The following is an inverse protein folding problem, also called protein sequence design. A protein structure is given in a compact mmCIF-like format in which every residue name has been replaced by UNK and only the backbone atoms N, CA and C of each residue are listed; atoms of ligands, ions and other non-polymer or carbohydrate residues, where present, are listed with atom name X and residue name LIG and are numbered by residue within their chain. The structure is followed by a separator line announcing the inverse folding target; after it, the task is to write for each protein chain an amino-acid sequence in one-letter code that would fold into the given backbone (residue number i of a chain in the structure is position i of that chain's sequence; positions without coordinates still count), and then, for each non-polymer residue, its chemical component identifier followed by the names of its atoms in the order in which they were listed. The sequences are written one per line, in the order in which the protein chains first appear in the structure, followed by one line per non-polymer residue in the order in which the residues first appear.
data_IF_056488692161
#
_entry.id   IF_056488692161
#
_cell.length_a   1.000
_cell.length_b   1.000
_cell.length_c   1.000
_cell.angle_alpha   90.00
_cell.angle_beta   90.00
_cell.angle_gamma   90.00
#
_symmetry.space_group_name_H-M   'P 1'
#
loop_
_entity.id
_entity.type
_entity.pdbx_description
1 polymer ?
#
# COMPACT_ATOMS: atom_id res chain seq x y z
N UNK A 1 3.49 11.13 10.09
CA UNK A 1 3.88 9.92 9.82
C UNK A 1 3.32 8.87 9.70
N UNK A 2 3.75 7.69 8.68
CA UNK A 2 2.64 6.43 8.59
C UNK A 2 1.49 6.09 9.91
N UNK A 3 2.26 5.65 11.13
CA UNK A 3 1.34 5.47 11.85
C UNK A 3 0.40 6.23 12.54
N UNK A 4 0.82 7.62 12.48
CA UNK A 4 -0.80 8.72 12.98
C UNK A 4 -1.38 8.65 11.55
N UNK A 5 -1.38 8.52 10.61
CA UNK A 5 -2.46 8.50 9.23
C UNK A 5 -3.11 7.14 9.77
N UNK A 6 -2.73 6.10 10.05
CA UNK A 6 -3.07 4.79 9.91
C UNK A 6 -3.82 3.93 11.29
N UNK A 7 -3.04 4.88 12.72
CA UNK A 7 -3.12 4.13 13.36
C UNK A 7 -3.46 4.97 15.19
N UNK A 8 -4.53 5.63 14.71
CA UNK A 8 -4.93 6.74 16.20
C UNK A 8 -4.61 6.04 17.34
N UNK A 9 -3.78 6.94 18.37
CA UNK A 9 -3.32 6.82 19.95
C UNK A 9 -2.49 5.30 19.63
N UNK A 10 -1.49 5.44 18.81
CA UNK A 10 -0.83 3.87 18.70
C UNK A 10 -0.03 3.80 19.91
N UNK A 11 0.53 5.20 20.39
CA UNK A 11 1.72 4.76 21.56
C UNK A 11 1.13 4.51 23.01
N UNK A 12 -0.72 4.81 23.10
CA UNK A 12 -1.46 4.32 24.32
C UNK A 12 -1.66 2.97 24.05
N UNK A 13 -1.22 2.35 23.01
CA UNK A 13 -1.47 0.84 22.84
C UNK A 13 -0.49 -0.06 22.49
N UNK A 14 0.68 0.61 23.11
CA UNK A 14 2.23 0.12 23.04
C UNK A 14 2.20 -1.37 24.37
N UNK A 15 2.15 -2.16 24.19
CA UNK A 15 2.73 -3.29 25.36
C UNK A 15 4.05 -3.57 25.26
N UNK A 16 4.49 -3.88 26.67
CA UNK A 16 6.26 -4.24 26.59
C UNK A 16 6.40 -5.04 25.66
N UNK A 17 8.00 -5.04 25.17
CA UNK A 17 8.23 -5.71 24.13
C UNK A 17 8.94 -6.68 24.88
N UNK A 18 9.10 -8.36 24.38
CA UNK A 18 10.48 -9.10 25.02
C UNK A 18 11.16 -9.12 24.16
N UNK A 19 11.23 -8.59 22.96
CA UNK A 19 12.00 -9.03 22.24
C UNK A 19 13.70 -8.25 22.23
N UNK A 20 14.64 -8.43 22.21
CA UNK A 20 15.69 -8.01 22.14
C UNK A 20 16.38 -7.68 20.33
N UNK A 21 16.93 -5.95 20.47
CA UNK A 21 17.47 -5.56 18.75
C UNK A 21 17.58 -6.66 17.77
N UNK A 22 16.27 -5.49 16.73
CA UNK A 22 16.30 -6.08 15.06
C UNK A 22 17.76 -5.81 14.77
N UNK A 23 18.20 -6.60 13.31
CA UNK A 23 18.83 -6.44 13.11
C UNK A 23 18.86 -6.34 11.57
N UNK A 24 18.65 -5.14 10.79
CA UNK A 24 18.75 -4.88 9.73
C UNK A 24 20.14 -4.66 8.21
N UNK A 25 20.03 -5.07 7.42
CA UNK A 25 20.94 -4.73 6.74
C UNK A 25 22.14 -3.20 6.43
N UNK A 26 21.21 -1.97 7.33
CA UNK A 26 21.40 -0.87 7.37
C UNK A 26 21.71 -0.79 9.32
N UNK A 27 22.00 -1.57 10.49
CA UNK A 27 22.12 -1.19 11.39
C UNK A 27 21.09 -2.34 12.41
N UNK A 28 20.91 -1.82 14.10
CA UNK A 28 20.05 -1.97 14.97
C UNK A 28 18.84 -1.29 14.64
N UNK A 29 17.59 -2.12 14.70
CA UNK A 29 16.27 -1.22 14.17
C UNK A 29 16.04 -1.39 16.57
N UNK A 30 16.61 -0.49 17.35
CA UNK A 30 15.68 -0.91 18.49
C UNK A 30 13.84 -0.99 18.67
N UNK A 31 13.62 -1.68 19.22
CA UNK A 31 11.88 -2.46 19.36
C UNK A 31 11.34 -0.77 20.17
N UNK A 32 10.31 -0.30 20.10
CA UNK A 32 9.64 0.53 21.09
C UNK A 32 8.55 -0.09 21.93
N UNK A 33 8.20 -1.22 21.23
CA UNK A 33 6.93 -2.10 22.07
C UNK A 33 6.09 -2.79 20.71
N UNK A 34 5.52 -3.44 21.62
CA UNK A 34 4.36 -4.39 20.65
C UNK A 34 2.94 -4.18 20.38
N UNK A 35 2.45 -3.95 19.28
CA UNK A 35 0.84 -3.83 18.78
C UNK A 35 0.37 -4.78 18.86
N UNK A 36 -0.80 -4.86 19.15
CA UNK A 36 -2.10 -5.57 18.36
C UNK A 36 -2.95 -5.55 17.53
N UNK A 37 -2.85 -5.35 16.59
CA UNK A 37 -4.12 -5.06 15.48
C UNK A 37 -4.57 -5.78 14.65
N UNK A 38 -5.43 -5.51 13.86
CA UNK A 38 -6.32 -6.51 12.46
C UNK A 38 -5.75 -5.60 11.57
N UNK A 39 -5.51 -5.89 10.66
CA UNK A 39 -5.21 -6.10 9.43
C UNK A 39 -6.16 -5.85 8.42
N UNK A 40 -7.39 -5.10 7.79
CA UNK A 40 -8.44 -6.21 7.00
C UNK A 40 -7.93 -4.93 5.41
N UNK A 41 -7.73 -6.16 5.07
CA UNK A 41 -7.62 -6.16 3.12
C UNK A 41 -9.40 -6.34 2.69
N UNK A 42 -9.69 -5.06 2.22
CA UNK A 42 -10.71 -5.22 1.64
C UNK A 42 -10.44 -5.91 -0.02
N UNK A 43 -11.30 -7.14 -0.36
CA UNK A 43 -11.49 -7.39 -1.51
C UNK A 43 -13.06 -7.94 -2.34
N UNK A 44 -12.67 -8.24 -3.48
CA UNK A 44 -14.73 -8.28 -3.87
C UNK A 44 -14.96 -9.49 -3.70
N UNK A 45 -14.58 -10.60 -3.43
CA UNK A 45 -14.88 -11.96 -1.97
C UNK A 45 -15.26 -11.36 -1.01
N UNK A 46 -15.43 -10.66 -0.23
CA UNK A 46 -15.31 -10.41 0.87
C UNK A 46 -13.71 -9.85 1.11
N UNK A 47 -13.85 -9.35 3.45
CA UNK A 47 -12.78 -8.77 3.59
C UNK A 47 -11.70 -9.55 4.31
N UNK A 48 -10.51 -9.64 4.01
CA UNK A 48 -9.33 -10.44 4.43
C UNK A 48 -8.42 -10.21 6.21
N UNK A 49 -8.93 -10.44 7.09
CA UNK A 49 -8.80 -9.60 8.29
C UNK A 49 -7.50 -11.07 8.97
N UNK A 50 -6.45 -10.07 9.16
CA UNK A 50 -5.20 -10.55 9.54
C UNK A 50 -4.79 -9.88 10.89
N UNK A 51 -5.06 -10.86 11.78
CA UNK A 51 -4.59 -10.24 13.49
C UNK A 51 -3.12 -10.27 13.71
N UNK A 52 -2.42 -9.65 13.74
CA UNK A 52 -1.13 -9.31 14.06
C UNK A 52 -0.72 -8.65 15.04
N UNK A 53 0.15 -9.70 15.61
CA UNK A 53 1.17 -8.71 16.89
C UNK A 53 2.45 -8.86 16.23
N UNK A 54 2.35 -7.49 16.62
CA UNK A 54 3.77 -6.79 15.73
C UNK A 54 4.99 -5.62 16.07
N UNK A 55 6.08 -6.10 16.17
CA UNK A 55 6.89 -5.19 16.95
C UNK A 55 7.29 -3.73 16.43
N UNK A 56 6.41 -2.56 17.02
CA UNK A 56 7.05 -1.34 16.58
C UNK A 56 8.57 -1.07 16.19
N UNK A 57 9.38 -0.40 15.12
CA UNK A 57 10.35 -0.07 15.01
C UNK A 57 10.51 0.80 14.81
N UNK A 58 11.55 1.57 15.00
CA UNK A 58 12.21 3.00 14.60
C UNK A 58 12.90 2.98 13.62
N UNK A 59 12.57 3.81 12.45
CA UNK A 59 13.48 3.55 11.61
C UNK A 59 12.81 4.78 10.69
N UNK A 60 13.68 5.19 10.25
CA UNK A 60 13.28 6.47 9.64
C UNK A 60 13.56 6.00 7.71
N UNK A 61 13.38 5.09 7.43
CA UNK A 61 13.67 4.73 5.55
C UNK A 61 12.30 4.12 5.70
N UNK A 62 12.07 3.19 6.31
CA UNK A 62 10.95 2.40 5.95
C UNK A 62 9.32 2.98 6.57
N UNK A 63 8.80 3.42 5.57
CA UNK A 63 7.63 3.53 6.04
C UNK A 63 6.37 2.26 5.58
N UNK A 64 6.01 1.34 6.68
CA UNK A 64 5.15 0.11 6.39
C UNK A 64 5.24 -0.59 7.33
N UNK A 65 4.36 -1.92 7.00
CA UNK A 65 3.82 -2.85 7.63
C UNK A 65 5.03 -4.03 7.07
N UNK A 66 5.87 -4.93 8.11
CA UNK A 66 6.87 -5.65 7.63
C UNK A 66 5.58 -7.16 7.91
N UNK A 67 5.42 -7.95 7.13
CA UNK A 67 4.70 -9.39 7.32
C UNK A 67 5.62 -10.14 7.31
N UNK A 68 6.20 -10.95 8.32
CA UNK A 68 7.24 -12.08 8.73
C UNK A 68 7.00 -13.35 7.94
N UNK A 69 7.84 -13.75 7.57
CA UNK A 69 7.51 -15.68 7.20
C UNK A 69 6.54 -16.89 8.41
N UNK A 70 6.13 -16.39 9.63
CA UNK A 70 5.43 -16.80 10.61
C UNK A 70 3.97 -16.69 10.04
N UNK A 71 3.24 -14.99 9.76
CA UNK A 71 2.04 -14.54 8.94
C UNK A 71 2.12 -14.99 7.70
N UNK A 72 2.66 -14.99 7.10
CA UNK A 72 2.96 -15.80 5.78
C UNK A 72 2.64 -17.47 5.80
N UNK A 73 3.21 -18.18 6.71
CA UNK A 73 2.51 -19.87 6.65
C UNK A 73 1.19 -19.78 7.08
N UNK A 74 1.12 -18.89 8.34
CA UNK A 74 -0.40 -19.14 8.77
C UNK A 74 -1.29 -18.72 8.31
N UNK A 75 -1.19 -17.61 7.77
CA UNK A 75 -2.48 -16.89 6.65
C UNK A 75 -2.17 -17.85 5.39
N UNK A 76 -1.36 -18.60 4.88
CA UNK A 76 -1.08 -18.97 3.45
C UNK A 76 -0.79 -17.88 2.28
N UNK A 77 0.16 -17.55 2.55
CA UNK A 77 0.37 -16.26 1.85
C UNK A 77 1.66 -16.47 0.99
N UNK A 78 1.11 -16.80 -0.32
CA UNK A 78 1.93 -16.84 -1.36
C UNK A 78 2.03 -16.01 -2.51
N UNK A 79 3.32 -15.69 -2.35
CA UNK A 79 3.75 -14.15 -3.64
C UNK A 79 4.30 -15.03 -5.12
N UNK A 80 3.43 -14.27 -6.04
CA UNK A 80 4.39 -14.68 -7.42
C UNK A 80 4.49 -13.34 -8.30
N UNK A 81 6.14 -13.89 -8.50
CA UNK A 81 6.54 -12.80 -9.24
C UNK A 81 6.80 -12.68 -11.25
N UNK A 82 5.98 -13.52 -11.42
CA UNK A 82 5.75 -14.11 -12.97
C UNK A 82 4.65 -12.94 -13.46
N UNK A 83 5.16 -12.34 -14.72
CA UNK A 83 4.41 -11.37 -15.53
C UNK A 83 3.14 -10.65 -15.19
N UNK A 84 2.58 -10.70 -14.00
CA UNK A 84 1.80 -9.87 -13.38
C UNK A 84 2.16 -9.89 -11.59
N UNK A 85 2.77 -8.94 -10.64
CA UNK A 85 2.88 -9.60 -9.20
C UNK A 85 1.46 -9.80 -8.66
N UNK A 86 1.72 -10.79 -7.83
CA UNK A 86 0.06 -10.84 -7.31
C UNK A 86 0.09 -11.65 -5.58
N UNK A 87 -0.61 -11.85 -4.93
CA UNK A 87 -0.43 -12.16 -4.16
C UNK A 87 -1.39 -12.93 -3.63
N UNK A 88 -1.23 -14.12 -3.30
CA UNK A 88 -2.86 -15.69 -2.99
C UNK A 88 -3.00 -15.56 -1.38
N UNK A 89 -4.01 -15.05 -0.73
CA UNK A 89 -4.06 -15.58 0.63
C UNK A 89 -5.13 -16.72 0.83
N UNK A 90 -4.69 -17.11 1.96
CA UNK A 90 -5.81 -18.71 2.35
C UNK A 90 -4.83 -19.68 2.16
N UNK A 91 -5.18 -20.46 3.11
CA UNK A 91 -4.90 -21.98 3.07
C UNK A 91 -5.75 -23.52 2.42
N UNK A 92 -7.05 -22.59 2.80
CA UNK A 92 -8.07 -23.72 2.28
C UNK A 92 -8.08 -22.81 0.68
N UNK A 93 -7.92 -23.98 -0.67
CA UNK A 93 -8.25 -23.96 -2.12
C UNK A 93 -8.89 -23.25 -2.37
N UNK A 94 -10.60 -23.49 -1.56
CA UNK A 94 -11.56 -22.83 -1.98
C UNK A 94 -11.67 -21.62 -1.91
N UNK A 95 -11.15 -21.03 -0.50
CA UNK A 95 -11.36 -19.61 0.13
C UNK A 95 -9.95 -18.82 -0.32
N UNK A 96 -8.94 -19.28 -1.45
CA UNK A 96 -8.24 -18.26 -1.45
C UNK A 96 -8.16 -17.16 -2.28
N UNK A 97 -8.33 -16.04 -1.66
CA UNK A 97 -7.92 -14.28 -1.92
C UNK A 97 -6.76 -14.22 -3.11
N UNK A 98 -7.15 -13.65 -4.44
CA UNK A 98 -6.18 -13.29 -5.07
C UNK A 98 -6.03 -11.54 -5.33
N UNK A 99 -4.94 -11.06 -4.70
CA UNK A 99 -4.82 -9.24 -5.29
C UNK A 99 -3.53 -9.63 -5.77
N UNK A 100 -3.79 -8.23 -6.76
CA UNK A 100 -2.72 -8.16 -7.38
C UNK A 100 -2.01 -7.24 -6.68
N UNK A 101 -0.33 -7.18 -6.84
CA UNK A 101 0.21 -6.17 -6.17
C UNK A 101 0.50 -5.03 -7.25
N UNK A 102 0.09 -4.41 -7.29
CA UNK A 102 0.65 -2.78 -8.24
C UNK A 102 1.65 -2.24 -7.51
N UNK A 103 2.79 -2.25 -8.28
CA UNK A 103 3.77 -1.38 -7.93
C UNK A 103 2.98 -0.02 -7.42
N UNK A 104 3.42 0.27 -5.70
CA UNK A 104 3.48 1.13 -5.26
C UNK A 104 4.67 2.00 -5.71
N UNK A 105 4.02 2.58 -6.82
CA UNK A 105 4.91 3.85 -7.45
C UNK A 105 4.69 4.78 -5.85
N UNK A 106 5.62 5.14 -5.45
CA UNK A 106 6.16 6.32 -4.47
C UNK A 106 4.91 7.53 -4.96
N UNK A 107 4.45 7.55 -3.86
CA UNK A 107 2.79 8.48 -3.95
C UNK A 107 3.24 10.02 -4.11
N UNK A 108 3.02 10.22 -5.46
CA UNK A 108 3.31 11.14 -5.99
C UNK A 108 2.24 11.54 -7.11
N UNK A 109 0.63 11.95 -6.28
CA UNK A 109 -0.87 11.31 -6.81
C UNK A 109 -0.28 12.49 -8.35
N UNK A 110 0.14 13.30 -8.91
CA UNK A 110 1.11 14.12 -9.64
C UNK A 110 1.64 13.70 -10.79
N UNK A 111 2.72 12.08 -10.44
CA UNK A 111 2.98 11.57 -11.37
C UNK A 111 2.40 10.81 -12.10
N UNK A 112 1.64 10.16 -11.11
CA UNK A 112 0.32 9.14 -11.32
C UNK A 112 -0.48 9.84 -12.75
N UNK A 113 -0.89 10.86 -12.33
CA UNK A 113 -2.32 12.04 -13.34
C UNK A 113 -1.50 11.94 -14.48
N UNK A 114 -0.39 12.89 -14.38
CA UNK A 114 0.95 12.74 -15.26
C UNK A 114 0.84 11.49 -16.10
N UNK A 115 1.20 10.88 -15.60
CA UNK A 115 1.37 9.54 -16.55
C UNK A 115 0.25 8.89 -17.63
N UNK A 116 -1.55 9.34 -16.28
CA UNK A 116 -2.68 8.59 -17.36
C UNK A 116 -3.19 9.63 -18.67
N UNK A 117 -2.47 10.72 -18.45
CA UNK A 117 -2.49 11.52 -19.66
C UNK A 117 -0.92 12.07 -20.27
N UNK A 118 -0.48 10.93 -20.54
CA UNK A 118 0.99 10.94 -21.24
C UNK A 118 1.31 11.19 -22.12
N UNK A 119 -0.10 11.01 -23.12
CA UNK A 119 -0.38 11.22 -24.65
C UNK A 119 -0.51 12.75 -24.40
N UNK A 120 -1.12 13.57 -23.80
CA UNK A 120 -2.20 14.30 -23.90
C UNK A 120 -0.63 15.86 -24.36
N UNK A 121 -0.87 16.69 -25.38
CA UNK A 121 -0.16 17.61 -25.19
C UNK A 121 -0.40 18.98 -24.16
N UNK A 122 0.19 19.47 -23.23
CA UNK A 122 -0.26 20.57 -22.97
C UNK A 122 0.69 21.95 -23.72
N UNK A 123 -0.45 22.81 -23.77
CA UNK A 123 0.25 23.69 -23.35
C UNK A 123 1.60 24.48 -23.00
N UNK A 124 2.38 24.83 -23.61
CA UNK A 124 3.65 25.48 -23.23
C UNK A 124 3.96 26.43 -22.44
N UNK A 125 2.57 27.16 -22.44
CA UNK A 125 2.32 28.44 -21.64
C UNK A 125 2.00 28.59 -19.74
N UNK A 126 1.23 27.11 -20.17
CA UNK A 126 1.03 27.14 -18.70
C UNK A 126 1.97 26.68 -17.32
N UNK A 127 1.50 26.94 -16.39
CA UNK A 127 2.73 26.89 -15.20
C UNK A 127 1.89 25.28 -14.28
N UNK A 128 3.06 24.90 -13.94
CA UNK A 128 2.70 23.49 -13.04
C UNK A 128 1.45 23.15 -11.91
N UNK A 129 1.45 24.72 -11.92
CA UNK A 129 0.12 24.54 -10.58
C UNK A 129 -0.90 24.56 -11.72
N UNK A 130 -1.14 25.43 -12.81
CA UNK A 130 -2.12 24.68 -14.15
C UNK A 130 -2.14 23.78 -14.35
N UNK A 131 -1.23 22.86 -14.41
CA UNK A 131 -1.84 21.29 -15.36
C UNK A 131 -1.84 20.69 -14.14
N UNK A 132 -1.50 20.92 -13.02
CA UNK A 132 -2.31 19.82 -11.87
C UNK A 132 -3.50 20.50 -11.72
N UNK A 133 -4.10 21.56 -11.67
CA UNK A 133 -5.15 21.84 -11.52
C UNK A 133 -6.40 20.91 -12.71
N UNK A 134 -5.42 21.26 -13.76
CA UNK A 134 -6.21 20.86 -15.00
C UNK A 134 -6.39 19.22 -15.13
N UNK A 135 -5.87 18.89 -14.58
CA UNK A 135 -5.35 17.00 -14.59
C UNK A 135 -6.48 16.78 -13.43
N UNK A 136 -6.48 17.17 -12.53
CA UNK A 136 -7.45 16.71 -11.49
C UNK A 136 -8.83 16.91 -11.87
N UNK A 137 -9.46 17.84 -12.53
CA UNK A 137 -10.60 18.33 -13.56
C UNK A 137 -10.82 17.38 -14.70
N UNK A 138 -10.07 16.95 -15.55
CA UNK A 138 -10.29 15.79 -16.30
C UNK A 138 -10.59 14.77 -15.64
N UNK A 139 -9.36 14.41 -14.35
CA UNK A 139 -10.15 12.82 -13.73
C UNK A 139 -11.04 12.81 -13.00
N UNK A 140 -11.64 13.71 -12.81
CA UNK A 140 -13.44 14.19 -12.32
C UNK A 140 -14.16 13.77 -13.08
N UNK A 141 -14.26 14.54 -14.63
CA UNK A 141 -14.98 14.84 -15.94
C UNK A 141 -14.36 13.26 -16.56
N UNK A 142 -13.80 12.47 -16.26
CA UNK A 142 -13.33 11.01 -17.30
C UNK A 142 -14.81 10.60 -17.78
N UNK A 143 -15.78 10.04 -17.03
CA UNK A 143 -17.01 9.95 -17.68
C UNK A 143 -17.43 10.58 -18.89
N UNK A 144 -17.15 11.59 -19.37
CA UNK A 144 -17.42 12.64 -19.71
C UNK A 144 -16.76 12.64 -21.28
N UNK A 145 -15.84 11.89 -20.97
CA UNK A 145 -14.71 11.89 -22.72
C UNK A 145 -15.01 10.56 -23.04
N UNK A 146 -15.40 10.46 -24.19
CA UNK A 146 -15.36 9.10 -25.22
C UNK A 146 -13.40 8.74 -25.32
N UNK A 147 -13.38 7.38 -24.55
CA UNK A 147 -12.04 7.00 -25.14
C UNK A 147 -11.99 5.74 -26.44
N UNK A 148 -11.09 5.72 -27.24
CA UNK A 148 -10.85 5.40 -28.65
C UNK A 148 -11.83 3.75 -28.92
N UNK A 149 -11.63 3.23 -27.18
CA UNK A 149 -12.14 1.90 -27.02
C UNK A 149 -13.21 1.84 -26.71
N UNK A 150 -14.17 3.10 -26.11
CA UNK A 150 -15.38 3.24 -26.10
C UNK A 150 -15.89 4.85 -26.44
N UNK A 151 -16.23 4.72 -28.27
CA UNK A 151 -16.91 6.40 -28.49
C UNK A 151 -18.17 6.05 -27.94
N UNK A 152 -18.57 6.99 -27.89
CA UNK A 152 -20.09 7.64 -27.61
C UNK A 152 -21.12 7.53 -28.84
#
# INVERSE_FOLDING_TARGET
MYLENHFQNWENQLLPTKAKNFKSASGKMPPIGTIIKDIIIPHRKGNIRLNLESVMLYDSHIQGVLLGTDYQRMYGIDIYNSKNRHMIIGTNKEKKFSLDIYQISSQDPVKELLNEFREGQFSTTLTSKHKLSLLKMLRKNRPAFSLGEEPL
#
